data_IF_952955104437
#
_entry.id   IF_952955104437
#
_cell.length_a   1.000
_cell.length_b   1.000
_cell.length_c   1.000
_cell.angle_alpha   90.00
_cell.angle_beta   90.00
_cell.angle_gamma   90.00
#
_symmetry.space_group_name_H-M   'P 1'
#
loop_
_entity.id
_entity.type
_entity.pdbx_description
1 polymer ?
#
# COMPACT_ATOMS: atom_id res chain seq x y z
N UNK A 1 -27.46 -6.58 -21.13
CA UNK A 1 -26.76 -7.54 -20.87
C UNK A 1 -27.26 -8.60 -20.01
N UNK A 2 -26.93 -9.92 -19.91
CA UNK A 2 -27.51 -10.72 -19.63
C UNK A 2 -26.58 -11.13 -18.22
N UNK A 3 -27.21 -11.40 -16.99
CA UNK A 3 -26.85 -11.93 -15.94
C UNK A 3 -25.98 -12.73 -16.11
N UNK A 4 -25.07 -13.89 -16.96
CA UNK A 4 -24.25 -14.74 -17.14
C UNK A 4 -23.11 -13.34 -17.41
N UNK A 5 -23.51 -12.63 -18.78
CA UNK A 5 -22.36 -11.74 -19.22
C UNK A 5 -21.67 -10.89 -18.29
N UNK A 6 -22.44 -10.43 -16.99
CA UNK A 6 -22.36 -9.74 -16.39
C UNK A 6 -21.76 -10.17 -15.26
N UNK A 7 -22.17 -11.32 -15.29
CA UNK A 7 -20.62 -12.38 -14.15
C UNK A 7 -19.74 -12.78 -14.87
N UNK A 8 -19.77 -12.79 -16.21
CA UNK A 8 -17.99 -13.62 -17.11
C UNK A 8 -17.52 -12.08 -16.91
N UNK A 9 -17.89 -11.15 -17.34
CA UNK A 9 -17.46 -9.72 -17.34
C UNK A 9 -16.59 -9.13 -16.01
N UNK A 10 -17.57 -9.28 -14.93
CA UNK A 10 -16.52 -8.89 -13.66
C UNK A 10 -15.48 -10.50 -13.02
N UNK A 11 -15.53 -11.70 -13.62
CA UNK A 11 -14.62 -12.25 -13.45
C UNK A 11 -13.57 -12.09 -14.48
N UNK A 12 -13.60 -11.42 -15.68
CA UNK A 12 -12.34 -10.90 -16.55
C UNK A 12 -11.88 -9.99 -15.65
N UNK A 13 -12.64 -8.77 -15.05
CA UNK A 13 -11.99 -7.89 -14.32
C UNK A 13 -11.50 -8.35 -13.08
N UNK A 14 -11.89 -9.15 -12.28
CA UNK A 14 -11.15 -10.21 -11.46
C UNK A 14 -10.00 -10.57 -11.52
N UNK A 15 -9.75 -10.91 -12.68
CA UNK A 15 -8.74 -11.91 -13.50
C UNK A 15 -7.38 -10.64 -13.70
N UNK A 16 -8.22 -9.99 -14.10
CA UNK A 16 -6.82 -8.51 -14.04
C UNK A 16 -6.06 -8.22 -12.95
N UNK A 17 -6.72 -8.56 -11.82
CA UNK A 17 -6.52 -7.75 -10.39
C UNK A 17 -6.16 -9.52 -9.73
N UNK A 18 -6.34 -10.33 -10.66
CA UNK A 18 -6.08 -12.61 -10.35
C UNK A 18 -7.38 -12.55 -9.41
N UNK A 19 -7.72 -13.73 -9.98
CA UNK A 19 -9.25 -14.41 -9.09
C UNK A 19 -8.76 -14.14 -7.57
N UNK A 20 -9.91 -13.90 -7.06
CA UNK A 20 -9.29 -14.39 -5.58
C UNK A 20 -8.61 -13.35 -4.47
N UNK A 21 -8.23 -12.33 -5.62
CA UNK A 21 -7.41 -11.11 -4.64
C UNK A 21 -8.43 -10.89 -3.21
N UNK A 22 -7.83 -10.85 -2.11
CA UNK A 22 -8.42 -10.23 -1.07
C UNK A 22 -7.58 -8.64 -0.81
N UNK A 23 -8.30 -7.87 0.07
CA UNK A 23 -7.39 -6.70 0.34
C UNK A 23 -5.51 -7.40 0.31
N UNK A 24 -5.70 -8.26 1.56
CA UNK A 24 -4.15 -8.83 1.89
C UNK A 24 -3.68 -9.56 0.64
N UNK A 25 -4.03 -10.48 -0.36
CA UNK A 25 -3.52 -10.64 -1.40
C UNK A 25 -2.98 -9.42 -2.68
N UNK A 26 -3.48 -8.57 -2.45
CA UNK A 26 -3.28 -7.44 -3.41
C UNK A 26 -2.18 -6.81 -2.58
N UNK A 27 -2.34 -6.34 -1.93
CA UNK A 27 -1.52 -5.64 -0.80
C UNK A 27 -0.19 -5.99 -0.83
N UNK A 28 0.25 -7.25 -0.90
CA UNK A 28 1.17 -8.20 -0.66
C UNK A 28 1.86 -8.39 -1.95
N UNK A 29 1.23 -8.55 -3.26
CA UNK A 29 1.76 -8.55 -4.51
C UNK A 29 2.04 -7.14 -4.78
N UNK A 30 1.72 -6.11 -4.54
CA UNK A 30 2.16 -4.89 -5.06
C UNK A 30 3.42 -4.52 -4.09
N UNK A 31 3.51 -4.42 -3.02
CA UNK A 31 4.33 -4.67 -2.48
C UNK A 31 6.00 -5.29 -2.42
N UNK A 32 5.92 -6.56 -2.59
CA UNK A 32 7.11 -7.12 -3.00
C UNK A 32 6.94 -7.08 -4.70
N UNK A 33 6.25 -6.30 -5.35
CA UNK A 33 6.35 -6.69 -6.94
C UNK A 33 6.51 -5.08 -7.21
N UNK A 34 5.58 -4.57 -7.82
CA UNK A 34 6.12 -3.02 -8.73
C UNK A 34 6.63 -2.32 -7.57
N UNK A 35 5.99 -2.26 -6.62
CA UNK A 35 6.61 -0.88 -5.81
C UNK A 35 7.84 -1.08 -5.58
N UNK A 36 8.36 -2.23 -5.05
CA UNK A 36 10.08 -2.49 -4.96
C UNK A 36 10.53 -2.54 -6.11
N UNK A 37 10.21 -2.60 -7.53
CA UNK A 37 10.96 -2.23 -8.76
C UNK A 37 11.14 -0.81 -8.92
N UNK A 38 9.68 0.11 -7.91
CA UNK A 38 9.48 1.34 -8.52
C UNK A 38 10.50 1.80 -7.73
N UNK A 39 10.34 1.51 -6.36
CA UNK A 39 10.94 2.38 -5.12
C UNK A 39 11.58 1.68 -4.45
N UNK A 40 12.39 0.79 -4.55
CA UNK A 40 13.31 -0.25 -3.94
C UNK A 40 12.62 -0.98 -2.60
N UNK A 41 14.11 -0.94 -1.68
CA UNK A 41 12.95 -2.13 -0.82
C UNK A 41 12.43 -0.60 -0.06
N UNK A 42 11.28 -0.92 0.93
CA UNK A 42 10.90 -0.29 1.86
C UNK A 42 11.91 0.55 2.92
N UNK A 43 12.60 -0.32 3.46
CA UNK A 43 13.61 -0.09 4.38
C UNK A 43 14.40 1.55 3.61
N UNK A 44 15.26 1.23 2.44
CA UNK A 44 15.68 2.23 1.68
C UNK A 44 14.74 3.56 1.71
N UNK A 45 13.44 3.20 1.01
CA UNK A 45 12.52 3.81 0.61
C UNK A 45 12.25 5.03 1.55
N UNK A 46 11.26 4.28 2.83
CA UNK A 46 11.53 4.99 3.95
C UNK A 46 12.51 5.85 4.77
N UNK A 47 13.80 5.16 4.49
CA UNK A 47 14.75 5.59 5.27
C UNK A 47 15.05 7.28 4.72
N UNK A 48 14.91 7.18 3.44
CA UNK A 48 15.04 8.85 2.41
C UNK A 48 14.17 9.72 2.64
N UNK A 49 12.69 9.17 2.69
CA UNK A 49 11.74 9.80 2.98
C UNK A 49 11.79 10.26 4.66
N UNK A 50 12.22 9.84 5.39
CA UNK A 50 12.02 10.22 6.55
C UNK A 50 12.94 11.21 7.33
N UNK A 51 14.72 10.93 6.33
CA UNK A 51 15.49 12.45 5.91
C UNK A 51 14.64 13.28 5.73
N UNK A 52 14.28 13.29 5.19
CA UNK A 52 13.67 14.49 3.84
C UNK A 52 12.70 15.40 5.01
N UNK A 53 11.44 14.39 5.43
CA UNK A 53 10.70 14.32 6.56
C UNK A 53 11.31 15.33 7.55
N UNK A 54 12.25 14.85 7.88
CA UNK A 54 13.28 15.20 9.28
C UNK A 54 13.53 17.03 9.24
N UNK A 55 13.95 16.85 7.82
CA UNK A 55 14.73 18.40 7.30
C UNK A 55 13.68 19.07 7.59
N UNK A 56 12.82 19.03 6.93
CA UNK A 56 11.07 19.82 6.65
C UNK A 56 10.76 20.19 8.21
N UNK A 57 10.49 19.36 8.89
CA UNK A 57 9.76 19.04 10.04
C UNK A 57 10.72 19.70 11.15
N UNK A 58 12.14 19.41 11.22
CA UNK A 58 12.63 20.08 12.23
C UNK A 58 12.97 18.79 13.74
N UNK A 59 12.28 17.88 13.19
CA UNK A 59 12.68 16.48 14.50
C UNK A 59 12.89 15.22 13.65
N UNK A 60 13.71 14.60 14.69
CA UNK A 60 13.82 13.37 14.06
C UNK A 60 12.22 12.55 13.64
N UNK A 61 12.64 11.91 12.12
CA UNK A 61 11.48 10.67 11.84
C UNK A 61 11.75 9.68 11.56
N UNK A 62 11.66 8.85 11.97
CA UNK A 62 12.09 7.16 11.71
C UNK A 62 11.35 6.65 10.33
N UNK A 63 12.19 5.76 9.50
CA UNK A 63 11.16 5.02 8.75
C UNK A 63 9.93 4.40 9.31
N UNK A 64 10.26 3.67 10.26
CA UNK A 64 8.64 3.30 10.95
C UNK A 64 7.35 4.11 11.11
N UNK A 65 8.27 5.57 11.31
CA UNK A 65 6.98 6.63 11.63
C UNK A 65 6.36 7.26 10.36
N UNK A 66 7.33 7.34 8.94
CA UNK A 66 6.85 6.90 7.52
C UNK A 66 5.54 6.06 7.48
N UNK A 67 5.54 4.92 7.74
CA UNK A 67 4.78 3.91 7.24
C UNK A 67 3.76 4.05 7.95
N UNK A 68 3.62 4.52 9.48
CA UNK A 68 2.24 4.91 9.67
C UNK A 68 1.86 6.42 10.08
N UNK A 69 2.83 6.98 9.03
CA UNK A 69 1.75 8.19 8.61
C UNK A 69 1.00 8.64 7.10
N UNK A 70 1.63 6.79 6.77
CA UNK A 70 1.24 7.07 5.63
C UNK A 70 -0.43 6.78 5.61
N UNK A 71 -0.19 5.55 6.29
CA UNK A 71 -1.43 5.12 7.02
C UNK A 71 -2.50 5.82 6.99
N UNK A 72 -2.18 6.71 8.04
CA UNK A 72 -2.96 8.24 8.16
C UNK A 72 -3.71 8.95 7.23
N UNK A 73 -2.87 8.61 6.13
CA UNK A 73 -3.29 9.51 5.08
C UNK A 73 -4.38 8.80 4.34
N UNK A 74 -4.19 7.31 4.14
CA UNK A 74 -4.99 6.61 3.71
C UNK A 74 -6.23 6.19 4.08
N UNK A 75 -6.11 6.65 5.64
CA UNK A 75 -7.02 6.58 6.91
C UNK A 75 -8.12 7.86 6.72
N UNK A 76 -7.42 8.33 6.40
CA UNK A 76 -8.29 10.43 6.13
C UNK A 76 -8.91 10.16 4.86
N UNK A 77 -8.50 9.84 3.25
CA UNK A 77 -8.92 9.33 2.36
C UNK A 77 -10.07 8.57 2.52
N UNK A 78 -10.14 7.62 3.08
CA UNK A 78 -10.89 6.52 3.51
C UNK A 78 -12.08 7.25 3.55
N UNK A 79 -12.06 8.15 5.02
CA UNK A 79 -13.14 9.09 5.79
C UNK A 79 -13.85 9.86 4.80
N UNK A 80 -13.10 10.50 4.14
CA UNK A 80 -13.67 11.62 2.93
C UNK A 80 -14.48 10.70 1.65
N UNK A 81 -13.76 9.76 1.14
CA UNK A 81 -14.17 9.01 -0.31
C UNK A 81 -13.90 7.39 -0.07
N UNK A 82 -14.55 6.58 0.50
CA UNK A 82 -14.21 5.19 0.72
C UNK A 82 -14.08 4.75 -0.76
N UNK A 83 -12.98 3.86 -1.19
CA UNK A 83 -12.52 2.92 -2.60
C UNK A 83 -11.50 2.25 -1.95
N UNK A 84 -11.24 0.97 -2.19
CA UNK A 84 -10.70 0.09 -2.43
C UNK A 84 -9.61 -0.06 -1.86
N UNK A 85 -8.97 0.84 -2.58
CA UNK A 85 -7.53 1.66 -3.18
C UNK A 85 -6.92 1.55 -2.05
N UNK A 86 -7.72 2.81 -1.05
CA UNK A 86 -7.26 2.96 0.27
C UNK A 86 -7.30 1.73 1.02
N UNK A 87 -8.12 0.70 0.97
CA UNK A 87 -7.88 0.11 2.03
C UNK A 87 -6.52 -1.03 1.76
N UNK A 88 -6.44 -1.72 0.36
CA UNK A 88 -4.85 -2.13 -0.14
C UNK A 88 -3.87 -1.09 0.57
N UNK A 89 -3.60 0.12 0.63
CA UNK A 89 -2.87 1.02 0.55
C UNK A 89 -2.56 0.54 2.40
N UNK A 90 -3.24 1.36 2.76
CA UNK A 90 -3.63 0.71 4.30
C UNK A 90 -2.50 -0.51 4.53
N UNK A 91 -3.44 -1.85 4.15
CA UNK A 91 -2.39 -3.05 4.46
C UNK A 91 -1.21 -3.21 3.88
N UNK A 92 -0.92 -2.37 2.22
CA UNK A 92 0.24 -2.30 1.71
C UNK A 92 1.57 -2.07 2.83
N UNK A 93 0.91 -0.48 3.51
CA UNK A 93 1.76 0.10 4.12
C UNK A 93 2.10 -0.59 5.47
N UNK A 94 1.28 -1.50 6.06
CA UNK A 94 1.37 -2.36 7.38
C UNK A 94 2.57 -3.62 6.84
N UNK A 95 2.57 -3.77 5.54
CA UNK A 95 3.57 -5.07 5.57
C UNK A 95 5.01 -4.35 5.32
N UNK A 96 4.81 -3.18 4.59
CA UNK A 96 5.90 -2.00 4.53
C UNK A 96 6.80 -2.22 5.92
N UNK A 97 6.01 -1.63 6.55
CA UNK A 97 6.43 -1.54 7.68
C UNK A 97 6.88 -2.54 8.39
N UNK A 98 6.02 -3.76 8.68
CA UNK A 98 7.28 -5.10 9.01
C UNK A 98 8.28 -5.24 8.20
N UNK A 99 8.43 -5.46 7.05
CA UNK A 99 9.70 -5.29 6.41
C UNK A 99 10.97 -4.06 6.44
N UNK A 100 10.37 -2.81 7.02
CA UNK A 100 11.16 -2.16 7.68
C UNK A 100 11.96 -2.42 9.43
N UNK A 101 11.14 -3.00 9.91
CA UNK A 101 10.81 -3.60 11.41
C UNK A 101 12.40 -4.43 11.10
N UNK A 102 11.56 -5.47 10.11
CA UNK A 102 12.60 -6.76 10.27
C UNK A 102 14.05 -6.72 9.51
N UNK A 103 14.20 -5.46 8.73
CA UNK A 103 15.42 -5.30 8.20
C UNK A 103 16.75 -4.53 8.94
N UNK A 104 16.40 -4.15 10.80
CA UNK A 104 17.11 -4.26 11.62
C UNK A 104 17.77 -4.87 12.11
#
# INVERSE_FOLDING_TARGET
MSYAEEQLKHLEELSKKEPGDSILTEAHRLVHGQRGQDYGHPYEDFSRTAKIWSAILGVDVTPEQVALCMIGVKMSRECNRPKRDNRVDIAGYAEALDMVVNCR
#
